data_IF_246047162610
#
_entry.id   IF_246047162610
#
_cell.length_a   1.000
_cell.length_b   1.000
_cell.length_c   1.000
_cell.angle_alpha   90.00
_cell.angle_beta   90.00
_cell.angle_gamma   90.00
#
_symmetry.space_group_name_H-M   'P 1'
#
loop_
_entity.id
_entity.type
_entity.pdbx_description
1 polymer ?
#
# COMPACT_ATOMS: atom_id res chain seq x y z
N UNK A 1 -26.96 -3.11 6.36
CA UNK A 1 -26.37 -2.39 6.78
C UNK A 1 -25.86 -1.05 7.48
N UNK A 2 -25.54 -0.40 8.29
CA UNK A 2 -25.19 0.73 8.58
C UNK A 2 -23.68 1.01 8.29
N UNK A 3 -23.72 2.04 7.56
CA UNK A 3 -22.81 2.55 6.67
C UNK A 3 -22.44 3.54 7.55
N UNK A 4 -20.99 3.26 8.51
CA UNK A 4 -20.75 4.27 9.98
C UNK A 4 -19.89 4.91 9.53
N UNK A 5 -19.69 5.21 7.77
CA UNK A 5 -18.73 6.50 7.68
C UNK A 5 -19.38 8.39 7.93
N UNK A 6 -18.66 9.21 8.00
CA UNK A 6 -18.94 10.17 8.42
C UNK A 6 -19.08 10.81 7.07
N UNK A 7 -20.05 12.07 6.67
CA UNK A 7 -20.16 12.61 6.01
C UNK A 7 -19.00 13.39 5.68
N UNK A 8 -18.06 13.20 4.44
CA UNK A 8 -17.16 14.36 4.13
C UNK A 8 -17.81 15.08 2.92
N UNK A 9 -17.21 16.53 3.07
CA UNK A 9 -17.57 17.71 2.77
C UNK A 9 -16.38 18.38 2.15
N UNK A 10 -16.04 18.61 0.62
CA UNK A 10 -14.66 19.32 0.48
C UNK A 10 -15.42 20.74 -0.31
N UNK A 11 -14.97 21.93 0.34
CA UNK A 11 -15.27 23.52 -0.34
C UNK A 11 -17.16 23.14 -0.44
N UNK A 12 -17.69 22.14 0.87
CA UNK A 12 -19.51 22.04 0.91
C UNK A 12 -19.62 21.02 -0.16
N UNK A 13 -19.40 20.50 -1.10
CA UNK A 13 -19.39 19.31 -2.18
C UNK A 13 -19.27 17.93 -1.04
N UNK A 14 -20.29 16.94 -1.20
CA UNK A 14 -20.32 15.69 -0.77
C UNK A 14 -19.16 14.95 -1.68
N UNK A 15 -18.06 14.23 -0.88
CA UNK A 15 -16.84 13.42 -1.73
C UNK A 15 -16.31 12.73 -0.90
N UNK A 16 -15.20 12.14 -1.37
CA UNK A 16 -14.24 11.10 -0.39
C UNK A 16 -13.34 12.29 0.28
N UNK A 17 -12.58 11.66 1.11
CA UNK A 17 -11.40 11.95 1.83
C UNK A 17 -9.84 12.06 0.43
N UNK A 18 -9.89 10.99 -0.32
CA UNK A 18 -9.47 10.78 -0.80
C UNK A 18 -9.07 11.51 -2.64
N UNK A 19 -10.57 12.40 -2.65
CA UNK A 19 -10.35 13.61 -3.79
C UNK A 19 -9.84 14.57 -3.38
N UNK A 20 -9.20 14.83 -2.57
CA UNK A 20 -8.30 15.90 -2.13
C UNK A 20 -6.95 15.55 -2.26
N UNK A 21 -5.87 16.39 -2.61
CA UNK A 21 -4.57 16.15 -2.12
C UNK A 21 -4.40 16.90 -0.90
N UNK A 22 -3.33 16.36 0.15
CA UNK A 22 -3.35 17.07 1.61
C UNK A 22 -2.75 18.30 1.38
N UNK A 23 -1.50 18.49 0.32
CA UNK A 23 -1.14 19.65 0.13
C UNK A 23 -2.09 21.11 -0.10
N UNK A 24 -2.77 20.64 -1.11
CA UNK A 24 -4.31 21.02 -0.93
C UNK A 24 -4.91 22.04 -0.46
N UNK A 25 -5.15 21.18 1.27
CA UNK A 25 -6.19 21.32 2.44
C UNK A 25 -5.26 22.76 3.20
N UNK A 26 -6.13 23.51 3.19
CA UNK A 26 -5.95 24.75 4.36
C UNK A 26 -6.47 24.19 5.61
N UNK A 27 -7.74 23.87 5.97
CA UNK A 27 -8.27 23.19 7.17
C UNK A 27 -9.05 22.08 7.41
N UNK A 28 -9.10 21.47 8.24
CA UNK A 28 -10.13 20.35 8.56
C UNK A 28 -10.88 20.76 9.83
N UNK A 29 -12.24 20.87 9.43
CA UNK A 29 -13.44 20.60 11.04
C UNK A 29 -13.94 19.40 10.59
N UNK A 30 -14.07 18.98 12.45
CA UNK A 30 -15.10 17.39 12.04
C UNK A 30 -15.82 17.70 13.33
N UNK A 31 -17.04 17.84 12.97
CA UNK A 31 -18.72 18.29 13.35
C UNK A 31 -19.30 16.89 13.88
N UNK A 32 -19.19 16.53 15.20
CA UNK A 32 -19.91 15.30 15.82
C UNK A 32 -20.60 15.33 16.71
N UNK A 33 -21.30 16.79 16.90
CA UNK A 33 -22.51 16.96 17.50
C UNK A 33 -23.45 16.74 17.15
N UNK A 34 -24.35 16.94 17.19
CA UNK A 34 -25.80 16.41 16.41
C UNK A 34 -26.12 17.71 16.27
N UNK A 35 -26.49 18.76 16.90
CA UNK A 35 -26.31 20.14 16.47
C UNK A 35 -26.06 20.91 15.51
N UNK A 36 -25.02 20.43 15.27
CA UNK A 36 -23.76 21.38 14.34
C UNK A 36 -23.69 20.54 13.23
N UNK A 37 -24.08 19.17 13.36
CA UNK A 37 -24.46 18.21 12.04
C UNK A 37 -26.03 18.54 11.37
N UNK A 38 -26.80 19.09 12.07
CA UNK A 38 -28.32 19.00 11.41
C UNK A 38 -28.27 19.56 10.24
N UNK A 39 -27.67 20.34 9.94
CA UNK A 39 -28.00 21.12 8.63
C UNK A 39 -27.47 20.28 7.31
N UNK A 40 -26.85 18.87 8.12
CA UNK A 40 -26.51 18.43 6.73
C UNK A 40 -27.72 17.11 6.01
N UNK A 41 -28.68 17.11 7.67
CA UNK A 41 -29.55 16.15 7.37
C UNK A 41 -29.28 15.06 7.85
N UNK A 42 -29.82 13.84 7.94
CA UNK A 42 -30.09 12.49 8.15
C UNK A 42 -28.71 11.66 7.74
N UNK A 43 -27.69 12.35 6.69
CA UNK A 43 -26.55 11.74 6.13
C UNK A 43 -25.42 11.75 7.20
N UNK A 44 -25.72 13.34 7.87
CA UNK A 44 -24.96 13.90 8.88
C UNK A 44 -25.02 12.68 10.16
N UNK A 45 -25.67 11.43 10.45
CA UNK A 45 -25.64 10.70 11.61
C UNK A 45 -24.11 10.07 12.20
N UNK A 46 -23.58 9.86 11.37
CA UNK A 46 -22.03 9.44 11.98
C UNK A 46 -20.93 10.64 12.35
N UNK A 47 -21.55 12.15 11.94
CA UNK A 47 -20.92 13.05 11.92
C UNK A 47 -20.34 13.52 10.44
N UNK A 48 -19.73 15.05 10.25
CA UNK A 48 -19.65 15.54 9.10
C UNK A 48 -17.99 15.69 9.30
N UNK A 49 -17.14 15.73 8.56
CA UNK A 49 -15.57 16.15 8.19
C UNK A 49 -15.32 17.20 6.92
N UNK A 50 -15.64 18.38 7.64
CA UNK A 50 -15.37 19.75 6.57
C UNK A 50 -14.14 19.81 5.98
N UNK A 51 -13.42 19.64 5.06
CA UNK A 51 -12.40 19.99 4.70
C UNK A 51 -12.34 21.16 3.45
N UNK A 52 -11.70 22.56 4.07
CA UNK A 52 -11.92 23.48 2.83
C UNK A 52 -10.20 23.44 2.36
N UNK A 53 -10.25 23.45 0.87
CA UNK A 53 -9.29 24.00 0.48
C UNK A 53 -8.74 25.30 0.41
N UNK A 54 -7.51 25.26 -0.04
CA UNK A 54 -6.64 26.62 -0.28
C UNK A 54 -6.65 27.49 -1.35
N UNK A 55 -7.34 28.70 -0.73
CA UNK A 55 -7.52 30.00 -1.77
C UNK A 55 -6.65 30.79 -1.93
N UNK A 56 -6.61 31.49 -3.23
CA UNK A 56 -6.06 32.24 -3.00
C UNK A 56 -5.59 33.80 -2.57
N UNK A 57 -4.83 34.52 -2.05
CA UNK A 57 -4.94 36.03 -1.16
C UNK A 57 -4.77 36.54 -2.48
N UNK A 58 -4.67 38.20 -2.30
CA UNK A 58 -4.46 39.37 -2.98
C UNK A 58 -3.05 39.72 -2.95
N UNK A 59 -2.84 39.85 -4.15
CA UNK A 59 -1.13 40.09 -4.07
C UNK A 59 -0.34 39.43 -5.48
N UNK A 60 0.95 39.76 -5.25
CA UNK A 60 1.71 39.51 -6.80
C UNK A 60 1.42 37.73 -6.99
N UNK A 61 1.81 37.33 -7.84
CA UNK A 61 2.18 35.99 -8.76
C UNK A 61 2.63 35.26 -7.37
N UNK A 62 2.49 34.05 -7.09
CA UNK A 62 3.14 33.46 -5.76
C UNK A 62 3.50 31.91 -6.65
N UNK A 63 4.45 31.44 -6.73
CA UNK A 63 5.29 30.02 -7.22
C UNK A 63 5.79 29.36 -6.27
N UNK A 64 5.13 28.06 -5.45
CA UNK A 64 5.60 27.13 -4.87
C UNK A 64 5.63 25.76 -5.34
N UNK A 65 7.00 24.97 -5.36
CA UNK A 65 7.38 23.93 -5.54
C UNK A 65 7.76 23.02 -4.41
N UNK A 66 6.74 22.23 -4.02
CA UNK A 66 7.10 20.95 -3.29
C UNK A 66 7.44 19.86 -3.44
N UNK A 67 8.36 19.28 -2.84
CA UNK A 67 8.92 17.68 -3.54
C UNK A 67 9.29 17.09 -2.23
N UNK A 68 8.86 15.49 -2.64
CA UNK A 68 9.31 14.58 -0.89
C UNK A 68 9.88 13.58 -2.08
N UNK A 69 10.49 12.50 -1.12
CA UNK A 69 11.07 11.22 -1.74
C UNK A 69 11.04 10.31 -0.07
N UNK A 70 10.41 9.79 -0.63
CA UNK A 70 10.14 8.41 0.53
C UNK A 70 10.78 7.16 0.23
N UNK A 71 11.26 6.16 1.38
CA UNK A 71 11.78 5.26 1.63
C UNK A 71 10.56 4.27 2.48
N UNK A 72 9.88 3.50 1.81
CA UNK A 72 9.36 2.36 2.97
C UNK A 72 10.23 1.49 2.91
N UNK A 73 9.69 1.08 4.38
CA UNK A 73 10.55 -0.12 4.55
C UNK A 73 9.75 -0.93 5.36
N UNK A 74 9.22 -1.99 5.86
CA UNK A 74 8.63 -2.64 6.91
C UNK A 74 9.52 -2.62 8.16
N UNK A 75 8.88 -2.05 8.74
CA UNK A 75 9.40 -2.38 10.73
C UNK A 75 10.01 -3.06 11.32
N UNK A 76 9.31 -4.16 11.09
CA UNK A 76 9.47 -5.51 11.73
C UNK A 76 9.29 -6.58 11.48
N UNK A 77 10.14 -7.68 10.51
CA UNK A 77 9.20 -8.54 10.30
C UNK A 77 10.14 -9.89 10.96
N UNK A 78 9.48 -10.94 10.95
CA UNK A 78 9.90 -12.16 11.98
C UNK A 78 11.08 -13.28 11.10
N UNK A 79 11.80 -13.86 11.68
CA UNK A 79 13.14 -13.95 11.13
C UNK A 79 12.31 -15.63 10.95
N UNK A 80 12.27 -15.96 9.58
CA UNK A 80 12.35 -17.48 9.82
C UNK A 80 13.47 -18.26 9.26
N UNK A 81 13.00 -19.35 9.54
CA UNK A 81 14.64 -20.62 9.79
C UNK A 81 14.99 -20.89 8.08
N UNK A 82 16.05 -21.03 7.78
CA UNK A 82 16.73 -21.53 6.98
C UNK A 82 16.55 -23.12 6.77
N UNK A 83 17.01 -23.35 5.55
CA UNK A 83 16.27 -24.74 5.54
C UNK A 83 17.11 -26.54 6.49
N UNK A 84 18.20 -25.85 7.10
CA UNK A 84 19.11 -26.67 7.89
C UNK A 84 18.33 -26.19 9.29
N UNK A 85 17.76 -25.20 9.90
CA UNK A 85 16.96 -25.18 11.06
C UNK A 85 15.78 -25.58 10.89
N UNK A 86 15.20 -25.38 9.98
CA UNK A 86 14.04 -26.11 9.74
C UNK A 86 13.94 -27.73 9.55
N UNK A 87 14.63 -28.52 9.04
CA UNK A 87 14.60 -29.70 8.92
C UNK A 87 15.05 -30.42 10.46
N UNK A 88 16.09 -29.49 10.92
CA UNK A 88 16.11 -29.91 12.74
C UNK A 88 15.24 -30.10 13.61
N UNK A 89 14.57 -28.66 13.52
CA UNK A 89 13.09 -28.84 14.53
C UNK A 89 12.34 -29.13 14.10
N UNK A 90 11.95 -29.54 12.50
CA UNK A 90 11.00 -30.77 12.19
C UNK A 90 10.93 -32.44 12.72
N UNK A 91 12.33 -32.58 12.34
CA UNK A 91 12.81 -33.90 13.25
C UNK A 91 12.47 -33.86 14.64
N UNK A 92 12.61 -32.79 15.56
CA UNK A 92 12.56 -32.35 16.71
C UNK A 92 10.73 -32.81 17.23
N UNK A 93 10.36 -32.10 16.40
CA UNK A 93 9.15 -31.57 16.72
C UNK A 93 8.18 -33.29 16.18
N UNK A 94 8.64 -33.92 14.94
CA UNK A 94 8.28 -34.71 15.01
C UNK A 94 8.26 -35.83 15.85
N UNK A 95 9.44 -36.32 16.43
CA UNK A 95 9.83 -36.54 17.48
C UNK A 95 9.15 -36.68 18.98
N UNK A 96 8.93 -35.42 19.15
CA UNK A 96 8.03 -35.33 20.11
C UNK A 96 6.91 -34.77 20.20
N UNK A 97 6.21 -35.40 18.70
CA UNK A 97 4.61 -35.46 18.76
C UNK A 97 4.32 -37.23 18.74
N UNK A 98 5.56 -37.91 18.77
CA UNK A 98 5.08 -39.45 18.55
C UNK A 98 5.17 -39.66 19.89
N UNK A 99 5.93 -39.13 21.02
CA UNK A 99 5.97 -38.94 22.46
C UNK A 99 4.75 -38.91 23.12
N UNK A 100 3.98 -37.94 22.41
CA UNK A 100 2.56 -37.61 23.18
C UNK A 100 1.26 -38.00 22.72
N UNK A 101 1.63 -38.64 21.32
CA UNK A 101 0.44 -39.62 21.08
C UNK A 101 0.96 -40.93 21.49
N UNK A 102 -0.28 -41.49 21.93
CA UNK A 102 -0.21 -42.90 22.89
C UNK A 102 -0.65 -43.53 21.44
N UNK A 103 -0.21 -43.53 20.30
CA UNK A 103 -0.38 -44.46 19.02
C UNK A 103 0.47 -45.47 18.88
N UNK A 104 1.50 -45.62 19.60
CA UNK A 104 2.18 -46.75 19.46
C UNK A 104 3.19 -47.13 18.15
N UNK A 105 3.07 -46.02 17.32
CA UNK A 105 3.68 -45.48 15.83
C UNK A 105 5.04 -44.64 16.37
N UNK A 106 6.44 -45.95 16.57
CA UNK A 106 7.40 -44.50 16.99
C UNK A 106 7.75 -43.34 15.26
N UNK A 107 7.52 -42.12 16.28
CA UNK A 107 7.68 -40.83 14.86
C UNK A 107 9.33 -41.20 14.72
N UNK A 108 8.87 -41.50 13.21
CA UNK A 108 10.15 -41.33 12.77
C UNK A 108 11.02 -40.51 12.30
N UNK A 109 12.25 -40.11 12.28
CA UNK A 109 13.08 -38.96 12.04
C UNK A 109 12.57 -38.94 10.08
N UNK A 110 11.99 -37.75 9.87
CA UNK A 110 11.75 -37.62 8.43
C UNK A 110 13.45 -37.10 7.87
N UNK A 111 14.25 -36.52 8.36
CA UNK A 111 15.26 -35.72 7.32
C UNK A 111 16.60 -36.82 8.32
N UNK A 112 16.75 -36.21 9.26
CA UNK A 112 18.14 -37.67 9.84
C UNK A 112 19.20 -36.38 9.48
N UNK A 113 19.94 -36.66 10.36
CA UNK A 113 21.40 -36.33 10.56
C UNK A 113 22.36 -36.21 9.31
N UNK A 114 22.76 -37.26 8.54
CA UNK A 114 23.27 -37.85 7.26
C UNK A 114 22.82 -36.89 6.36
N UNK A 115 21.47 -37.07 6.25
CA UNK A 115 20.72 -35.81 5.15
C UNK A 115 20.77 -34.51 5.29
N UNK A 116 20.57 -34.11 6.74
CA UNK A 116 21.13 -33.16 6.54
C UNK A 116 22.75 -32.16 6.55
N UNK A 117 23.57 -32.77 6.86
CA UNK A 117 24.64 -32.82 6.68
C UNK A 117 25.61 -32.70 5.16
N UNK A 118 24.99 -33.72 4.39
CA UNK A 118 24.60 -33.96 3.18
C UNK A 118 23.74 -32.66 2.17
N UNK A 119 23.12 -32.17 2.61
CA UNK A 119 22.23 -31.22 2.22
C UNK A 119 23.08 -29.84 2.80
N UNK A 120 23.50 -29.67 3.78
CA UNK A 120 24.66 -28.53 3.88
C UNK A 120 25.74 -28.15 3.24
N UNK A 121 26.15 -29.36 2.50
CA UNK A 121 27.58 -29.31 1.95
C UNK A 121 27.68 -28.77 0.70
N UNK A 122 26.19 -28.99 -0.14
CA UNK A 122 25.54 -29.43 -1.32
C UNK A 122 24.61 -27.82 -1.50
N UNK A 123 23.96 -27.58 -0.78
CA UNK A 123 22.68 -26.17 -1.00
C UNK A 123 24.16 -24.66 -1.37
N UNK A 124 25.21 -24.65 -1.30
CA UNK A 124 25.43 -23.63 -1.91
C UNK A 124 26.14 -23.80 -3.53
N UNK A 125 26.31 -24.90 -3.88
CA UNK A 125 26.90 -25.67 -5.05
C UNK A 125 25.30 -26.15 -5.97
N UNK A 126 24.51 -27.01 -5.40
CA UNK A 126 23.47 -27.12 -6.32
C UNK A 126 21.93 -26.30 -5.61
N UNK A 127 21.92 -25.08 -5.16
CA UNK A 127 20.84 -24.81 -5.03
C UNK A 127 18.96 -24.83 -5.28
N UNK A 128 19.19 -25.32 -6.69
CA UNK A 128 17.86 -26.16 -7.15
C UNK A 128 17.59 -27.49 -6.39
N UNK A 129 18.06 -28.38 -6.16
CA UNK A 129 18.05 -29.92 -5.55
C UNK A 129 18.42 -29.57 -4.02
N UNK A 130 18.61 -28.38 -3.36
CA UNK A 130 19.25 -28.72 -2.44
C UNK A 130 18.75 -26.89 -1.61
N UNK A 131 17.74 -26.20 -1.84
CA UNK A 131 17.49 -25.21 -1.49
C UNK A 131 17.24 -24.32 -0.38
N UNK A 132 17.95 -23.18 -0.33
CA UNK A 132 17.61 -22.32 1.26
C UNK A 132 16.69 -21.24 0.56
N UNK A 133 15.53 -21.69 0.45
CA UNK A 133 14.95 -19.98 -0.11
C UNK A 133 14.69 -19.87 0.80
N UNK A 134 14.41 -18.17 0.88
CA UNK A 134 14.61 -16.80 1.44
C UNK A 134 13.18 -16.22 0.80
N UNK A 135 11.84 -16.96 1.44
CA UNK A 135 10.75 -16.17 0.70
C UNK A 135 10.00 -14.65 1.34
N UNK A 136 10.96 -14.17 1.98
CA UNK A 136 10.44 -12.70 2.62
C UNK A 136 11.07 -11.90 1.54
N UNK A 137 12.58 -12.36 1.01
CA UNK A 137 13.96 -11.66 0.32
C UNK A 137 13.26 -11.65 -1.00
N UNK A 138 12.50 -12.71 -1.89
CA UNK A 138 11.75 -12.48 -3.10
C UNK A 138 10.26 -12.00 -2.97
N UNK A 139 9.80 -12.54 -2.12
CA UNK A 139 8.26 -11.56 -2.09
C UNK A 139 8.20 -10.18 -2.12
N UNK A 140 8.82 -9.50 -0.90
CA UNK A 140 9.05 -8.11 -1.10
C UNK A 140 10.06 -7.63 -1.23
N UNK A 141 9.51 -6.10 -1.98
CA UNK A 141 10.55 -4.85 -2.47
C UNK A 141 10.93 -4.15 -1.23
N UNK A 142 12.31 -4.44 -0.88
CA UNK A 142 12.50 -3.19 -0.24
C UNK A 142 13.59 -2.41 -0.39
N UNK A 143 14.06 -1.15 -0.33
CA UNK A 143 12.79 -0.32 0.20
C UNK A 143 11.84 -0.06 -0.97
N UNK A 144 10.50 0.22 -1.23
CA UNK A 144 9.96 0.53 -2.15
C UNK A 144 9.80 2.42 -1.83
N UNK A 145 9.84 2.80 -3.16
CA UNK A 145 9.86 4.40 -3.26
C UNK A 145 8.44 5.10 -3.76
N UNK A 146 8.85 6.20 -2.81
CA UNK A 146 7.84 6.75 -3.16
C UNK A 146 8.08 8.51 -3.35
N UNK A 147 7.55 9.05 -4.36
CA UNK A 147 7.85 10.63 -4.55
C UNK A 147 6.22 10.97 -4.73
N UNK A 148 6.34 12.15 -4.07
CA UNK A 148 5.41 13.29 -3.89
C UNK A 148 6.01 15.10 -4.61
N UNK A 149 5.41 15.79 -5.53
CA UNK A 149 5.66 16.14 -6.48
C UNK A 149 4.75 17.38 -6.35
N UNK A 150 4.58 18.87 -5.86
CA UNK A 150 3.21 19.62 -6.30
C UNK A 150 3.96 20.78 -6.48
N UNK A 151 3.06 21.49 -7.29
CA UNK A 151 3.51 22.79 -8.21
C UNK A 151 2.01 24.03 -8.09
N UNK A 152 1.75 24.90 -6.84
CA UNK A 152 1.24 25.73 -6.88
C UNK A 152 1.21 27.11 -7.62
N UNK A 153 0.17 27.68 -8.21
CA UNK A 153 0.54 29.34 -8.62
C UNK A 153 -0.72 29.52 -7.90
N UNK A 154 -0.41 30.84 -7.36
CA UNK A 154 -1.43 31.66 -6.42
C UNK A 154 -1.23 33.18 -6.56
N UNK A 155 -2.11 33.69 -6.68
CA UNK A 155 -1.99 34.99 -6.55
C UNK A 155 -3.69 36.12 -7.55
N UNK A 156 -3.68 37.16 -7.40
CA UNK A 156 -4.85 37.89 -7.73
C UNK A 156 -4.79 39.42 -7.39
N UNK A 157 -5.77 39.96 -7.87
CA UNK A 157 -6.19 41.67 -7.52
C UNK A 157 -7.70 41.64 -6.51
N UNK A 158 -7.38 42.54 -6.07
CA UNK A 158 -8.55 42.88 -5.45
C UNK A 158 -10.16 41.84 -5.80
N UNK A 159 -10.07 42.29 -7.25
CA UNK A 159 -11.14 41.88 -8.16
C UNK A 159 -11.53 40.33 -8.36
N UNK A 160 -9.98 39.83 -8.77
CA UNK A 160 -9.89 38.38 -9.34
C UNK A 160 -8.42 37.47 -8.67
N UNK A 161 -9.08 36.54 -8.01
CA UNK A 161 -7.84 36.13 -7.28
C UNK A 161 -8.23 33.97 -7.47
N UNK A 162 -7.13 34.09 -7.58
CA UNK A 162 -7.02 32.26 -8.45
C UNK A 162 -5.88 31.67 -7.97
N UNK A 163 -5.96 30.22 -7.62
CA UNK A 163 -4.89 29.51 -7.54
C UNK A 163 -5.25 28.26 -8.09
N UNK A 164 -3.93 27.44 -8.43
CA UNK A 164 -3.80 26.27 -9.34
C UNK A 164 -3.31 25.84 -8.64
N UNK A 165 -3.12 24.40 -8.57
CA UNK A 165 -2.35 23.14 -7.77
C UNK A 165 -1.68 22.40 -9.34
N UNK A 166 -0.98 21.38 -9.15
CA UNK A 166 -0.75 20.27 -9.89
C UNK A 166 0.32 19.77 -9.14
N UNK A 167 -0.59 18.79 -9.03
CA UNK A 167 0.09 17.48 -7.84
C UNK A 167 0.12 16.29 -8.72
N UNK A 168 1.86 15.23 -8.40
CA UNK A 168 1.67 13.94 -8.72
C UNK A 168 2.51 13.25 -7.81
N UNK A 169 1.68 12.38 -7.97
CA UNK A 169 2.19 11.21 -6.65
C UNK A 169 2.73 9.57 -7.46
N UNK A 170 3.74 9.28 -7.21
CA UNK A 170 4.54 8.33 -7.41
C UNK A 170 4.95 7.40 -6.24
N UNK A 171 4.17 6.04 -5.96
CA UNK A 171 3.92 5.60 -4.52
C UNK A 171 4.53 3.89 -5.37
N UNK A 172 5.31 3.19 -5.18
CA UNK A 172 5.50 2.34 -5.06
C UNK A 172 5.11 1.02 -4.20
N UNK A 173 4.47 0.38 -4.19
CA UNK A 173 4.49 -1.02 -2.65
C UNK A 173 5.28 -2.10 -2.42
N UNK A 174 5.26 -2.16 -1.84
CA UNK A 174 6.17 -3.43 -0.95
C UNK A 174 6.19 -4.47 -1.62
N UNK A 175 5.24 -5.43 -2.20
CA UNK A 175 5.12 -6.10 -3.11
C UNK A 175 5.72 -5.84 -4.87
N UNK A 176 6.45 -6.72 -5.81
CA UNK A 176 7.08 -6.42 -6.74
C UNK A 176 6.07 -6.26 -7.37
N UNK A 177 5.77 -5.13 -8.44
CA UNK A 177 4.83 -4.50 -9.43
C UNK A 177 3.56 -4.11 -8.91
N UNK A 178 3.72 -3.65 -7.41
CA UNK A 178 2.61 -2.89 -6.85
C UNK A 178 3.04 -1.72 -6.87
N UNK A 179 1.83 -0.44 -7.50
CA UNK A 179 2.12 0.53 -7.40
C UNK A 179 0.97 1.70 -7.64
N UNK A 180 1.04 2.94 -7.46
CA UNK A 180 0.02 3.91 -7.18
C UNK A 180 0.51 5.27 -8.06
N UNK A 181 0.17 5.52 -8.83
CA UNK A 181 0.46 6.70 -9.67
C UNK A 181 -0.51 7.61 -10.09
N UNK A 182 -0.48 9.13 -9.17
CA UNK A 182 -1.68 9.59 -8.83
C UNK A 182 -1.56 11.58 -9.73
N UNK A 183 -2.26 11.55 -10.63
CA UNK A 183 -2.40 12.87 -11.02
C UNK A 183 -3.31 13.53 -10.56
N UNK A 184 -3.10 14.69 -10.63
CA UNK A 184 -4.17 15.88 -9.85
C UNK A 184 -4.17 17.30 -10.07
N UNK A 185 -5.46 17.81 -10.61
CA UNK A 185 -4.97 19.44 -11.18
C UNK A 185 -6.62 20.09 -9.89
N UNK A 186 -6.16 20.92 -9.85
CA UNK A 186 -7.24 22.08 -8.96
C UNK A 186 -7.20 23.56 -9.36
N UNK A 187 -7.82 24.01 -9.54
CA UNK A 187 -8.01 25.48 -9.92
C UNK A 187 -9.39 25.66 -8.98
N UNK A 188 -8.91 26.88 -8.13
CA UNK A 188 -9.71 27.75 -7.02
C UNK A 188 -9.79 29.63 -7.79
N UNK A 189 -10.73 29.71 -8.23
CA UNK A 189 -10.99 31.10 -8.59
C UNK A 189 -12.40 31.82 -8.23
N UNK A 190 -12.17 33.07 -8.01
CA UNK A 190 -13.21 33.79 -7.12
C UNK A 190 -12.81 35.39 -7.92
N UNK A 191 -13.76 36.10 -8.06
CA UNK A 191 -14.14 36.65 -8.77
C UNK A 191 -15.44 38.10 -8.13
N UNK A 192 -14.94 38.92 -7.94
CA UNK A 192 -16.10 40.12 -7.41
C UNK A 192 -16.24 41.18 -8.28
N UNK A 193 -17.62 40.68 -8.64
CA UNK A 193 -18.37 42.01 -10.07
C UNK A 193 -18.20 43.00 -9.07
N UNK A 194 -18.69 43.42 -7.69
CA UNK A 194 -18.88 44.48 -6.52
C UNK A 194 -18.80 44.38 -5.25
N UNK A 195 -19.14 45.33 -4.28
CA UNK A 195 -19.13 44.75 -3.24
C UNK A 195 -20.46 43.97 -2.69
N UNK A 196 -21.59 43.79 -3.49
CA UNK A 196 -22.71 42.97 -3.02
C UNK A 196 -22.37 41.79 -4.05
N UNK A 197 -21.52 41.33 -4.80
CA UNK A 197 -22.13 40.56 -5.93
C UNK A 197 -20.77 40.12 -5.97
N UNK A 198 -20.24 38.16 -5.99
CA UNK A 198 -19.10 37.66 -6.02
C UNK A 198 -19.42 36.11 -6.21
N UNK A 199 -18.71 35.78 -6.99
CA UNK A 199 -18.88 34.29 -7.66
C UNK A 199 -17.38 33.63 -7.38
N UNK A 200 -17.96 32.24 -7.45
CA UNK A 200 -16.36 31.17 -6.97
C UNK A 200 -16.72 29.87 -8.27
N UNK A 201 -15.62 29.58 -8.58
CA UNK A 201 -15.44 28.32 -9.44
C UNK A 201 -14.50 27.90 -8.79
N UNK A 202 -14.60 26.43 -8.61
CA UNK A 202 -13.53 25.51 -8.09
C UNK A 202 -13.31 24.20 -9.45
N UNK A 203 -12.61 23.81 -9.55
CA UNK A 203 -12.72 22.75 -10.74
C UNK A 203 -11.20 21.78 -10.18
N UNK A 204 -11.57 20.33 -10.02
CA UNK A 204 -10.67 19.93 -9.82
C UNK A 204 -11.11 18.57 -10.78
N UNK A 205 -9.58 17.99 -10.94
CA UNK A 205 -9.61 16.47 -11.64
C UNK A 205 -8.53 15.67 -11.34
N UNK A 206 -8.66 14.40 -10.98
CA UNK A 206 -7.87 13.48 -10.73
C UNK A 206 -7.56 12.25 -11.50
N UNK A 207 -6.62 11.56 -11.85
CA UNK A 207 -6.38 10.15 -12.57
C UNK A 207 -5.79 9.42 -11.69
N UNK A 208 -5.68 8.61 -11.60
CA UNK A 208 -5.04 7.58 -10.49
C UNK A 208 -5.25 5.96 -11.70
N UNK A 209 -3.44 5.72 -11.79
CA UNK A 209 -3.50 4.42 -12.36
C UNK A 209 -2.49 3.25 -11.30
N UNK A 210 -3.45 2.55 -10.57
CA UNK A 210 -2.82 1.40 -9.37
C UNK A 210 -2.57 0.09 -9.88
N UNK A 211 -1.82 -0.83 -9.50
CA UNK A 211 -1.38 -1.86 -9.74
C UNK A 211 -1.51 -2.58 -8.36
N UNK A 212 -2.61 -3.64 -8.47
CA UNK A 212 -2.42 -4.31 -6.90
C UNK A 212 -1.94 -5.69 -7.24
N UNK A 213 -1.70 -6.76 -6.23
CA UNK A 213 -1.55 -7.81 -6.28
C UNK A 213 -2.84 -8.41 -7.08
N UNK A 214 -2.78 -9.52 -7.05
CA UNK A 214 -4.02 -10.32 -7.36
C UNK A 214 -4.20 -11.53 -7.03
N UNK A 215 -3.81 -11.65 -5.83
CA UNK A 215 -3.92 -12.58 -4.34
C UNK A 215 -4.27 -11.20 -3.68
N UNK A 216 -5.16 -11.71 -2.23
CA UNK A 216 -5.35 -10.83 -1.28
C UNK A 216 -3.89 -11.07 -0.56
N UNK A 217 -3.51 -9.86 0.06
CA UNK A 217 -2.19 -9.30 0.41
C UNK A 217 -2.06 -10.37 2.22
N UNK A 218 -3.06 -10.91 2.78
CA UNK A 218 -3.40 -11.63 3.64
C UNK A 218 -2.90 -13.24 3.34
N UNK A 219 -3.36 -13.69 2.54
CA UNK A 219 -2.93 -15.16 1.32
C UNK A 219 -1.94 -14.79 1.03
N UNK A 220 -0.62 -13.57 0.09
CA UNK A 220 0.46 -13.70 0.10
C UNK A 220 1.53 -14.19 0.88
N UNK A 221 0.82 -12.96 2.32
CA UNK A 221 1.64 -13.04 3.80
C UNK A 221 1.73 -14.52 4.33
N UNK A 222 0.42 -15.31 4.11
CA UNK A 222 0.22 -16.79 4.48
C UNK A 222 0.82 -17.50 3.65
N UNK A 223 1.09 -17.31 3.02
CA UNK A 223 1.41 -18.44 2.03
C UNK A 223 3.09 -18.18 2.18
N UNK A 224 3.89 -16.87 2.26
CA UNK A 224 5.17 -16.68 2.81
C UNK A 224 5.42 -17.21 3.62
N UNK A 225 4.46 -17.30 5.01
CA UNK A 225 4.91 -17.73 6.40
C UNK A 225 4.61 -19.60 6.48
N UNK A 226 4.25 -19.62 5.18
CA UNK A 226 3.94 -21.59 5.55
C UNK A 226 4.68 -22.06 4.59
N UNK A 227 5.64 -21.38 3.64
CA UNK A 227 6.44 -22.49 2.23
C UNK A 227 7.72 -22.39 3.17
N UNK A 228 8.07 -23.60 3.36
CA UNK A 228 9.37 -24.15 3.95
C UNK A 228 10.55 -23.99 2.98
N UNK A 229 11.65 -23.48 3.54
CA UNK A 229 12.72 -22.76 3.29
C UNK A 229 13.45 -23.88 1.94
N UNK A 230 13.30 -25.59 1.75
CA UNK A 230 13.52 -26.62 1.08
C UNK A 230 12.73 -26.37 -0.32
N UNK A 231 11.99 -25.51 -0.58
CA UNK A 231 11.21 -25.76 -1.81
C UNK A 231 11.83 -24.20 -2.64
N UNK A 232 12.76 -25.02 -4.01
CA UNK A 232 13.00 -24.24 -5.00
C UNK A 232 12.13 -22.81 -5.23
N UNK A 233 12.84 -21.57 -5.29
CA UNK A 233 11.41 -20.76 -6.17
C UNK A 233 11.95 -20.50 -7.63
N UNK A 234 12.57 -21.06 -8.06
CA UNK A 234 13.16 -21.12 -9.60
C UNK A 234 13.64 -22.55 -10.29
N UNK A 235 13.22 -22.93 -11.28
CA UNK A 235 13.77 -24.12 -11.92
C UNK A 235 15.32 -23.24 -12.71
N UNK A 236 16.04 -24.48 -12.91
CA UNK A 236 17.45 -24.17 -13.24
C UNK A 236 17.59 -23.41 -14.93
N UNK A 237 16.01 -23.76 -15.09
CA UNK A 237 15.75 -22.85 -16.69
C UNK A 237 15.43 -21.32 -16.32
N UNK A 238 15.22 -20.71 -15.38
CA UNK A 238 14.36 -19.46 -14.60
C UNK A 238 13.20 -19.29 -15.15
N UNK A 239 12.08 -20.59 -15.08
CA UNK A 239 10.82 -20.24 -14.87
C UNK A 239 10.83 -20.80 -13.23
N UNK A 240 9.92 -19.93 -12.69
CA UNK A 240 9.41 -20.18 -11.26
C UNK A 240 8.71 -22.04 -11.17
N UNK A 241 9.49 -21.69 -9.78
CA UNK A 241 9.12 -23.55 -9.49
C UNK A 241 8.34 -24.06 -9.67
N UNK A 242 7.12 -24.88 -9.53
CA UNK A 242 5.85 -25.37 -9.19
C UNK A 242 6.06 -25.81 -7.16
N UNK A 243 6.16 -24.85 -6.55
CA UNK A 243 5.15 -24.85 -5.40
C UNK A 243 3.72 -24.19 -5.50
N UNK A 244 2.93 -24.93 -4.98
CA UNK A 244 1.74 -24.49 -5.05
C UNK A 244 1.26 -23.46 -4.69
N UNK A 245 2.00 -23.09 -3.80
CA UNK A 245 1.94 -21.33 -2.90
C UNK A 245 2.47 -20.47 -4.03
N UNK A 246 3.62 -20.66 -4.84
CA UNK A 246 4.14 -19.59 -5.69
C UNK A 246 3.61 -19.16 -6.67
N UNK A 247 2.60 -19.86 -7.30
CA UNK A 247 1.75 -19.97 -8.54
C UNK A 247 0.49 -18.64 -8.24
N UNK A 248 0.64 -18.27 -7.47
CA UNK A 248 -0.48 -17.28 -6.96
C UNK A 248 0.41 -16.00 -7.20
N UNK A 249 1.49 -15.74 -6.70
CA UNK A 249 2.14 -14.68 -6.62
C UNK A 249 3.02 -13.96 -7.75
N UNK A 250 2.98 -14.78 -8.73
CA UNK A 250 3.62 -14.17 -10.34
C UNK A 250 2.13 -14.40 -11.23
N UNK A 251 1.20 -14.89 -10.89
CA UNK A 251 -0.49 -15.46 -12.07
C UNK A 251 -0.85 -13.87 -12.22
N UNK A 252 -0.25 -12.35 -12.31
CA UNK A 252 -0.41 -11.52 -12.33
C UNK A 252 0.11 -10.77 -13.80
N UNK A 253 1.56 -11.49 -14.14
CA UNK A 253 2.25 -10.39 -14.87
C UNK A 253 1.45 -10.33 -16.44
N UNK A 254 0.00 -11.32 -16.71
CA UNK A 254 -0.27 -12.08 -17.68
C UNK A 254 -1.74 -10.53 -18.06
N UNK A 255 -1.97 -9.66 -16.65
CA UNK A 255 -3.10 -9.11 -16.79
C UNK A 255 -3.09 -7.33 -17.81
N UNK A 256 -2.00 -6.76 -18.22
CA UNK A 256 -1.78 -5.79 -18.92
C UNK A 256 -2.38 -5.43 -20.28
N UNK A 257 -2.93 -6.45 -21.09
CA UNK A 257 -3.77 -6.06 -22.43
C UNK A 257 -5.04 -6.53 -22.11
N UNK A 258 -5.75 -5.59 -21.61
CA UNK A 258 -7.49 -5.34 -22.25
C UNK A 258 -7.84 -4.50 -21.86
#
# INVERSE_FOLDING_TARGET
LNNSNPLVLIDGVASSVNAVNPQDIESISILKDASSAAIYGSRAANGVVLITTKRAEEGKLRISFNSNVGLQKMTEQPKFLGAIDYMELYDLANSNDTRNMNTGAAGGVIYGEDYIANYKAKMNQDPYNYPNTDWQAITYKEPAIQHMHNLTLSGGTEKLRALASLNYTDQEGVFPDTYMKRYSVRVNTDYKFNDKLSAGIDISGRHSVVSEPGSDVASIIGAVRRTAPIYPWVTPNGNPAYAVSYTHLRAHETRRHL
#
